data_IF_623461514149
#
_entry.id   IF_623461514149
#
_cell.length_a   1.000
_cell.length_b   1.000
_cell.length_c   1.000
_cell.angle_alpha   90.00
_cell.angle_beta   90.00
_cell.angle_gamma   90.00
#
_symmetry.space_group_name_H-M   'P 1'
#
loop_
_entity.id
_entity.type
_entity.pdbx_description
1 polymer ?
#
# COMPACT_ATOMS: atom_id res chain seq x y z
N UNK A 1 -29.56 -7.65 2.81
CA UNK A 1 -28.89 -7.29 1.54
C UNK A 1 -27.92 -6.79 1.51
N UNK A 2 -26.73 -7.67 1.63
CA UNK A 2 -24.98 -7.06 2.19
C UNK A 2 -24.56 -6.04 1.21
N UNK A 3 -24.81 -5.00 1.74
CA UNK A 3 -24.50 -3.38 0.72
C UNK A 3 -22.60 -4.29 0.81
N UNK A 4 -22.22 -5.07 0.43
CA UNK A 4 -20.78 -4.93 -0.25
C UNK A 4 -20.27 -4.30 -1.43
N UNK A 5 -19.46 -3.53 -1.58
CA UNK A 5 -18.62 -3.19 -2.96
C UNK A 5 -17.20 -3.77 -3.05
N UNK A 6 -17.23 -3.88 -3.86
CA UNK A 6 -15.89 -4.67 -4.78
C UNK A 6 -16.11 -5.06 -6.02
N UNK A 7 -14.99 -5.76 -6.25
CA UNK A 7 -14.74 -6.84 -7.69
C UNK A 7 -15.89 -7.68 -8.17
N UNK A 8 -16.57 -7.57 -8.65
CA UNK A 8 -17.69 -8.20 -9.71
C UNK A 8 -17.38 -8.66 -10.86
N UNK A 9 -16.18 -8.28 -11.95
CA UNK A 9 -16.11 -8.86 -12.45
C UNK A 9 -13.95 -8.31 -13.10
N UNK A 10 -13.42 -9.63 -13.47
CA UNK A 10 -11.89 -9.39 -13.40
C UNK A 10 -11.90 -10.20 -15.19
N UNK A 11 -11.13 -9.05 -15.48
CA UNK A 11 -10.39 -9.78 -16.96
C UNK A 11 -9.24 -9.17 -17.50
N UNK A 12 -8.32 -10.49 -17.32
CA UNK A 12 -6.77 -9.87 -18.24
C UNK A 12 -6.33 -10.34 -19.27
N UNK A 13 -5.43 -9.90 -19.92
CA UNK A 13 -5.34 -10.29 -21.45
C UNK A 13 -3.61 -9.81 -21.06
N UNK A 14 -2.87 -10.88 -21.80
CA UNK A 14 -1.38 -11.04 -21.68
C UNK A 14 -0.83 -10.41 -20.75
N UNK A 15 -1.09 -10.63 -19.37
CA UNK A 15 -0.56 -9.88 -18.17
C UNK A 15 0.07 -11.27 -17.40
N UNK A 16 1.41 -10.64 -16.82
CA UNK A 16 2.63 -11.88 -16.57
C UNK A 16 2.42 -13.28 -16.77
N UNK A 17 1.74 -13.80 -16.30
CA UNK A 17 1.79 -15.69 -16.24
C UNK A 17 0.13 -16.02 -17.41
N UNK A 18 -0.53 -14.95 -17.57
CA UNK A 18 -1.88 -15.29 -18.08
C UNK A 18 -2.09 -14.68 -19.19
N UNK A 19 -2.17 -15.66 -20.45
CA UNK A 19 -2.49 -15.15 -21.69
C UNK A 19 -4.10 -14.53 -21.78
N UNK A 20 -4.79 -15.42 -20.97
CA UNK A 20 -6.56 -14.76 -20.92
C UNK A 20 -6.89 -15.26 -19.60
N UNK A 21 -7.18 -14.33 -18.45
CA UNK A 21 -8.07 -14.61 -17.55
C UNK A 21 -9.47 -14.19 -17.74
N UNK A 22 -10.24 -14.92 -17.14
CA UNK A 22 -11.49 -13.96 -16.90
C UNK A 22 -12.50 -14.85 -15.79
N UNK A 23 -13.27 -14.05 -14.93
CA UNK A 23 -13.71 -13.93 -13.67
C UNK A 23 -14.71 -13.37 -13.37
N UNK A 24 -16.03 -13.40 -12.99
CA UNK A 24 -17.20 -12.68 -12.53
C UNK A 24 -18.46 -13.47 -11.82
N UNK A 25 -18.80 -12.49 -10.48
CA UNK A 25 -19.64 -13.42 -10.01
C UNK A 25 -21.00 -11.90 -9.96
N UNK A 26 -22.64 -12.31 -9.16
CA UNK A 26 -23.48 -11.23 -9.35
C UNK A 26 -23.24 -10.55 -7.82
N UNK A 27 -22.34 -10.73 -7.10
CA UNK A 27 -22.44 -9.87 -6.04
C UNK A 27 -20.91 -9.68 -5.25
N UNK A 28 -20.56 -9.27 -4.52
CA UNK A 28 -19.18 -8.81 -3.57
C UNK A 28 -19.37 -9.86 -2.51
N UNK A 29 -18.78 -11.09 -3.51
CA UNK A 29 -17.44 -12.00 -1.72
C UNK A 29 -16.41 -12.03 -1.82
N UNK A 30 -16.22 -12.60 -1.06
CA UNK A 30 -14.99 -12.95 -0.51
C UNK A 30 -14.46 -14.08 -1.53
N UNK A 31 -12.92 -13.95 -2.30
CA UNK A 31 -12.81 -14.35 -3.25
C UNK A 31 -11.70 -15.48 -2.62
N UNK A 32 -11.61 -16.62 -3.06
CA UNK A 32 -9.97 -17.68 -2.61
C UNK A 32 -10.05 -18.18 -3.71
N UNK A 33 -8.93 -17.52 -4.49
CA UNK A 33 -8.21 -18.21 -5.28
C UNK A 33 -6.54 -19.71 -5.42
N UNK A 34 -7.14 -20.98 -5.33
CA UNK A 34 -6.33 -22.16 -5.02
C UNK A 34 -5.86 -22.84 -6.37
N UNK A 35 -4.52 -23.46 -6.27
CA UNK A 35 -3.70 -23.93 -7.15
C UNK A 35 -2.43 -24.36 -6.77
N UNK A 36 -2.05 -25.00 -7.68
CA UNK A 36 -0.38 -25.20 -7.50
C UNK A 36 0.19 -23.70 -7.47
N UNK A 37 1.94 -24.33 -7.16
CA UNK A 37 2.82 -23.13 -7.12
C UNK A 37 3.18 -22.32 -8.64
N UNK A 38 3.45 -21.65 -8.71
CA UNK A 38 3.50 -21.44 -10.03
C UNK A 38 1.97 -21.02 -11.21
N UNK A 39 0.66 -21.14 -10.44
CA UNK A 39 -0.17 -21.67 -11.31
C UNK A 39 -1.23 -19.46 -11.83
N UNK A 40 0.13 -18.58 -11.22
CA UNK A 40 -0.12 -17.48 -11.61
C UNK A 40 -1.29 -17.07 -10.54
N UNK A 41 -1.60 -17.30 -9.36
CA UNK A 41 -2.29 -16.57 -8.46
C UNK A 41 -2.16 -15.35 -7.69
N UNK A 42 -0.63 -15.03 -7.49
CA UNK A 42 -0.14 -13.44 -7.17
C UNK A 42 -0.11 -12.97 -7.98
N UNK A 43 -0.31 -13.57 -9.52
CA UNK A 43 -0.05 -12.49 -10.77
C UNK A 43 -1.60 -11.96 -10.79
N UNK A 44 -2.83 -12.30 -10.44
CA UNK A 44 -4.50 -11.82 -9.92
C UNK A 44 -4.53 -10.89 -9.18
N UNK A 45 -3.50 -11.04 -8.22
CA UNK A 45 -3.22 -10.01 -6.60
C UNK A 45 -2.48 -9.01 -7.37
N UNK A 46 -1.55 -9.07 -8.17
CA UNK A 46 -1.24 -8.05 -8.91
C UNK A 46 -2.00 -7.30 -9.97
N UNK A 47 -2.80 -7.79 -10.23
CA UNK A 47 -3.86 -7.06 -11.04
C UNK A 47 -4.55 -5.96 -10.48
N UNK A 48 -5.22 -6.99 -9.08
CA UNK A 48 -6.20 -5.99 -8.10
C UNK A 48 -5.45 -5.17 -7.57
N UNK A 49 -4.26 -5.47 -6.88
CA UNK A 49 -3.25 -4.39 -6.54
C UNK A 49 -3.16 -2.57 -7.65
N UNK A 50 -2.83 -2.85 -8.83
CA UNK A 50 -3.27 -1.63 -9.83
C UNK A 50 -4.57 -1.02 -9.86
N UNK A 51 -4.98 -1.36 -9.30
CA UNK A 51 -6.89 -0.63 -9.33
C UNK A 51 -6.44 0.36 -8.06
N UNK A 52 -5.72 0.52 -7.14
CA UNK A 52 -5.52 1.36 -6.49
C UNK A 52 -4.01 2.72 -6.47
N UNK A 53 -3.93 3.53 -6.42
CA UNK A 53 -3.11 4.19 -6.77
C UNK A 53 -1.22 3.45 -5.94
N UNK A 54 -0.47 3.98 -7.46
CA UNK A 54 1.32 3.14 -7.05
C UNK A 54 1.32 2.27 -8.02
N UNK A 55 2.67 1.68 -7.57
CA UNK A 55 2.74 0.67 -8.63
C UNK A 55 2.45 -1.08 -8.53
N UNK A 56 1.40 -0.97 -7.59
CA UNK A 56 1.29 -2.19 -7.22
C UNK A 56 1.71 -2.94 -6.28
N UNK A 57 1.41 -4.25 -6.54
CA UNK A 57 2.28 -5.22 -4.70
C UNK A 57 3.51 -5.37 -4.89
N UNK A 58 4.30 -5.47 -6.16
CA UNK A 58 5.13 -6.07 -6.66
C UNK A 58 5.99 -4.46 -7.08
N UNK A 59 5.46 -3.32 -7.22
CA UNK A 59 6.32 -2.22 -7.54
C UNK A 59 6.88 -2.34 -8.83
N UNK A 60 6.22 -3.38 -9.94
CA UNK A 60 6.80 -3.63 -11.33
C UNK A 60 6.62 -2.50 -12.20
N UNK A 61 7.36 -2.19 -12.84
CA UNK A 61 7.46 -1.56 -14.47
C UNK A 61 6.24 -1.65 -15.03
N UNK A 62 5.67 -1.22 -16.21
CA UNK A 62 5.01 -1.42 -17.05
C UNK A 62 5.26 -2.70 -17.96
N UNK A 63 6.33 -2.41 -18.37
CA UNK A 63 7.26 -3.67 -19.19
C UNK A 63 7.11 -4.93 -18.29
N UNK A 64 7.55 -5.08 -16.89
CA UNK A 64 7.65 -5.89 -16.40
C UNK A 64 6.06 -7.24 -15.82
N UNK A 65 5.41 -6.13 -16.53
CA UNK A 65 3.50 -6.49 -16.03
C UNK A 65 3.44 -7.63 -17.51
N UNK A 66 4.11 -7.20 -18.79
CA UNK A 66 3.82 -7.88 -20.09
C UNK A 66 3.49 -9.15 -19.38
N UNK A 67 2.71 -10.38 -20.42
CA UNK A 67 3.67 -11.74 -20.49
C UNK A 67 4.68 -11.72 -21.77
N UNK A 68 5.65 -12.53 -21.15
CA UNK A 68 7.10 -12.76 -21.69
C UNK A 68 6.88 -13.11 -23.77
N UNK A 69 5.86 -14.10 -23.41
CA UNK A 69 5.69 -15.56 -24.35
C UNK A 69 4.49 -14.35 -25.63
N UNK A 70 4.58 -13.00 -25.25
CA UNK A 70 3.14 -12.46 -25.95
C UNK A 70 3.59 -10.88 -26.63
N UNK A 71 3.50 -10.32 -27.80
CA UNK A 71 4.05 -9.52 -28.50
C UNK A 71 2.80 -8.51 -28.23
N UNK A 72 1.44 -8.73 -28.33
CA UNK A 72 0.12 -7.99 -28.12
C UNK A 72 0.40 -7.46 -26.24
N UNK A 73 0.14 -6.05 -26.86
CA UNK A 73 -0.16 -5.26 -25.31
C UNK A 73 -0.88 -6.03 -24.17
N UNK A 74 -0.27 -5.83 -23.27
CA UNK A 74 -1.42 -6.23 -22.05
C UNK A 74 -2.76 -5.26 -21.89
N UNK A 75 -3.63 -6.17 -21.06
CA UNK A 75 -4.97 -5.18 -20.76
C UNK A 75 -5.46 -6.37 -19.15
N UNK A 76 -6.16 -5.35 -18.37
CA UNK A 76 -6.76 -5.54 -17.28
C UNK A 76 -8.10 -4.55 -17.27
N UNK A 77 -9.08 -5.66 -17.14
CA UNK A 77 -10.38 -4.78 -17.23
C UNK A 77 -11.02 -5.47 -15.85
N UNK A 78 -11.92 -4.43 -14.77
CA UNK A 78 -12.34 -4.68 -13.59
C UNK A 78 -13.73 -3.86 -13.68
N UNK A 79 -14.79 -4.71 -12.94
CA UNK A 79 -16.23 -3.63 -12.90
C UNK A 79 -16.34 -4.30 -11.64
N UNK A 80 -16.54 -3.16 -10.41
CA UNK A 80 -16.52 -2.95 -9.45
C UNK A 80 -17.75 -2.34 -9.13
N UNK A 81 -18.47 -2.76 -7.86
CA UNK A 81 -19.82 -2.40 -7.46
C UNK A 81 -19.55 -1.39 -6.46
N UNK A 82 -20.05 -0.49 -6.29
CA UNK A 82 -20.11 0.56 -5.74
C UNK A 82 -21.60 0.52 -5.37
N UNK A 83 -21.70 1.78 -3.89
CA UNK A 83 -23.41 1.81 -3.20
C UNK A 83 -23.61 3.31 -4.59
N UNK A 84 -22.86 4.26 -5.71
CA UNK A 84 -23.25 4.87 -6.68
C UNK A 84 -23.34 4.31 -8.00
N UNK A 85 -23.36 2.67 -8.11
CA UNK A 85 -23.48 2.32 -9.02
C UNK A 85 -22.09 1.43 -9.92
N UNK A 86 -22.12 0.96 -10.78
CA UNK A 86 -20.99 0.07 -11.21
C UNK A 86 -19.48 1.09 -11.47
N UNK A 87 -18.21 0.86 -11.56
CA UNK A 87 -17.52 1.39 -12.18
C UNK A 87 -17.00 0.58 -12.97
N UNK A 88 -16.32 0.83 -14.20
CA UNK A 88 -15.21 -0.07 -15.03
C UNK A 88 -14.34 0.86 -14.70
N UNK A 89 -12.97 -0.27 -14.83
CA UNK A 89 -11.57 0.50 -14.75
C UNK A 89 -10.69 -0.22 -16.30
N UNK A 90 -10.35 0.14 -16.73
CA UNK A 90 -9.47 -0.03 -18.42
C UNK A 90 -7.82 0.27 -17.80
N UNK A 91 -7.07 -0.84 -17.88
CA UNK A 91 -5.50 -0.60 -17.81
C UNK A 91 -5.09 -1.13 -19.05
N UNK A 92 -4.55 -0.88 -20.03
CA UNK A 92 -3.49 -1.28 -21.22
C UNK A 92 -1.89 -0.71 -20.86
N UNK A 93 -1.15 -1.67 -21.16
CA UNK A 93 0.14 -0.93 -22.33
C UNK A 93 -0.24 -0.25 -22.72
N UNK A 94 1.28 0.97 -22.52
CA UNK A 94 1.00 2.02 -23.67
C UNK A 94 2.10 1.33 -24.58
N UNK A 95 1.21 1.89 -26.34
CA UNK A 95 2.15 0.55 -27.21
C UNK A 95 3.86 1.36 -27.38
N UNK A 96 4.26 2.65 -26.73
CA UNK A 96 5.17 3.16 -26.63
C UNK A 96 6.38 2.78 -25.20
N UNK A 97 6.24 1.65 -24.66
CA UNK A 97 6.79 1.25 -23.62
C UNK A 97 7.29 1.99 -22.42
N UNK A 98 6.46 3.41 -22.46
CA UNK A 98 7.00 4.47 -21.16
C UNK A 98 5.85 4.68 -19.94
N UNK A 99 4.50 3.69 -19.77
CA UNK A 99 3.65 4.02 -19.13
C UNK A 99 2.24 3.20 -19.65
N UNK A 100 1.36 3.47 -18.36
CA UNK A 100 0.25 2.73 -18.72
C UNK A 100 -1.21 3.47 -18.64
N UNK A 101 -2.04 3.43 -19.95
CA UNK A 101 -3.40 4.21 -19.78
C UNK A 101 -4.17 3.21 -18.73
N UNK A 102 -4.75 4.70 -18.80
CA UNK A 102 -6.15 3.97 -17.76
C UNK A 102 -7.41 4.42 -17.84
N UNK A 103 -8.69 3.87 -18.31
CA UNK A 103 -10.05 4.29 -18.28
C UNK A 103 -10.66 4.56 -17.48
N UNK A 104 -11.51 5.44 -17.20
CA UNK A 104 -12.93 5.07 -15.99
C UNK A 104 -14.16 5.36 -17.18
N UNK A 105 -14.88 3.94 -16.73
CA UNK A 105 -16.30 3.98 -17.70
C UNK A 105 -15.83 4.96 -19.22
N UNK A 106 -14.92 4.07 -19.60
CA UNK A 106 -14.00 4.40 -21.28
C UNK A 106 -13.70 6.15 -21.25
N UNK A 107 -13.64 6.80 -20.13
CA UNK A 107 -12.82 8.22 -20.05
C UNK A 107 -11.70 8.16 -19.85
N UNK A 108 -10.56 8.65 -20.35
CA UNK A 108 -9.21 8.63 -19.94
C UNK A 108 -9.01 8.97 -18.21
N UNK A 109 -8.25 8.50 -17.47
CA UNK A 109 -8.00 9.16 -16.21
C UNK A 109 -6.36 9.41 -16.33
N UNK A 110 -6.26 11.10 -16.50
CA UNK A 110 -4.75 11.74 -16.45
C UNK A 110 -4.16 10.90 -15.52
N UNK A 111 -4.36 11.26 -14.36
CA UNK A 111 -3.63 10.97 -12.73
C UNK A 111 -3.79 9.40 -12.48
N UNK A 112 -2.79 8.41 -12.21
CA UNK A 112 -3.08 7.44 -11.60
C UNK A 112 -3.14 7.60 -10.38
N UNK A 113 -2.42 8.57 -9.50
CA UNK A 113 -2.99 8.63 -8.28
C UNK A 113 -4.78 9.24 -8.13
N UNK A 114 -5.51 9.53 -9.15
CA UNK A 114 -6.88 10.11 -9.01
C UNK A 114 -7.51 8.50 -8.89
N UNK A 115 -6.78 6.99 -8.79
CA UNK A 115 -7.43 5.76 -8.52
C UNK A 115 -8.02 5.63 -7.34
N UNK A 116 -7.73 6.68 -6.20
CA UNK A 116 -7.99 6.55 -4.69
C UNK A 116 -9.80 7.03 -4.67
N UNK A 117 -9.73 7.47 -5.95
CA UNK A 117 -11.55 8.13 -5.88
C UNK A 117 -12.52 6.83 -6.11
N UNK A 118 -12.11 5.79 -6.80
CA UNK A 118 -12.44 4.57 -7.62
C UNK A 118 -12.28 3.08 -6.48
N UNK A 119 -11.26 2.99 -5.96
CA UNK A 119 -10.61 1.71 -4.84
C UNK A 119 -9.64 2.04 -4.06
N UNK A 120 -10.13 1.27 -3.08
CA UNK A 120 -8.83 1.26 -2.01
C UNK A 120 -8.06 -0.43 -2.00
N UNK A 121 -7.53 -0.81 -1.82
CA UNK A 121 -6.88 -1.89 -2.04
C UNK A 121 -5.34 -1.95 -0.88
N UNK A 122 -5.57 -2.58 -0.16
CA UNK A 122 -4.34 -3.08 0.81
C UNK A 122 -4.09 -4.64 0.54
N UNK A 123 -2.70 -5.18 1.41
CA UNK A 123 -2.47 -6.40 0.91
C UNK A 123 -1.33 -6.77 2.04
N UNK A 124 -1.30 -8.18 2.38
CA UNK A 124 -0.13 -8.84 2.65
C UNK A 124 0.42 -9.74 1.79
N UNK A 125 1.72 -9.79 1.97
CA UNK A 125 2.84 -10.91 1.81
C UNK A 125 3.80 -11.54 1.94
N UNK A 126 4.02 -12.85 1.59
CA UNK A 126 5.49 -13.64 2.04
C UNK A 126 6.06 -12.48 2.48
N UNK A 127 6.76 -11.49 2.05
CA UNK A 127 7.91 -10.93 2.08
C UNK A 127 7.74 -9.44 3.21
N UNK A 128 6.17 -9.43 3.40
CA UNK A 128 6.30 -8.50 4.49
C UNK A 128 6.02 -9.34 6.24
N UNK A 129 6.47 -10.72 5.81
CA UNK A 129 6.83 -11.43 7.21
C UNK A 129 8.34 -10.88 7.84
N UNK A 130 9.07 -10.27 7.26
CA UNK A 130 10.08 -9.88 7.18
C UNK A 130 10.03 -8.31 7.85
N UNK A 131 9.04 -7.41 7.56
CA UNK A 131 8.74 -6.22 8.04
C UNK A 131 9.29 -5.42 9.27
N UNK A 132 9.45 -6.32 10.21
CA UNK A 132 9.58 -5.69 11.59
C UNK A 132 11.22 -6.38 11.66
N UNK A 133 11.86 -6.80 10.88
CA UNK A 133 13.33 -7.24 10.73
C UNK A 133 14.46 -6.58 10.06
N UNK A 134 13.61 -6.06 8.76
CA UNK A 134 13.72 -5.35 7.40
C UNK A 134 14.49 -4.05 8.20
N UNK A 135 15.37 -3.39 6.86
CA UNK A 135 15.57 -1.68 7.38
C UNK A 135 14.39 -0.62 7.73
N UNK A 136 14.55 0.12 8.02
CA UNK A 136 13.91 1.72 8.41
C UNK A 136 13.30 2.17 6.95
N UNK A 137 13.91 1.95 5.65
CA UNK A 137 13.31 2.01 4.99
C UNK A 137 11.79 1.27 4.33
N UNK A 138 12.33 0.09 4.60
CA UNK A 138 10.91 -0.51 4.63
C UNK A 138 9.37 -0.19 5.13
N UNK A 139 9.88 -0.12 6.64
CA UNK A 139 8.92 0.57 7.81
C UNK A 139 8.19 1.68 7.11
N UNK A 140 8.91 2.36 6.53
CA UNK A 140 8.86 3.43 6.16
C UNK A 140 7.79 3.47 5.26
N UNK A 141 8.56 2.38 3.68
CA UNK A 141 7.26 2.29 2.81
C UNK A 141 6.09 1.31 2.93
N UNK A 142 6.00 0.76 3.91
CA UNK A 142 4.87 0.23 4.61
C UNK A 142 4.09 1.27 4.89
N UNK A 143 4.27 2.08 5.83
CA UNK A 143 3.50 3.28 6.75
C UNK A 143 3.12 4.57 5.25
N UNK A 144 3.64 4.92 4.38
CA UNK A 144 3.70 4.93 3.37
C UNK A 144 2.43 4.61 2.41
N UNK A 145 2.32 3.37 2.17
CA UNK A 145 1.40 3.26 1.47
C UNK A 145 -0.05 3.20 2.51
N UNK A 146 0.07 2.81 3.89
CA UNK A 146 -0.89 2.94 4.54
C UNK A 146 -1.52 4.65 4.49
N UNK A 147 -0.99 5.68 4.58
CA UNK A 147 -1.41 6.61 4.91
C UNK A 147 -1.78 7.13 3.34
N UNK A 148 -1.38 7.23 2.55
CA UNK A 148 -1.51 7.19 0.92
C UNK A 148 -3.03 6.65 0.64
N UNK A 149 -3.03 5.47 1.21
CA UNK A 149 -4.86 4.92 1.44
C UNK A 149 -6.06 5.68 2.34
N UNK A 150 -5.49 6.20 3.10
CA UNK A 150 -6.31 7.02 3.62
C UNK A 150 -5.94 8.33 3.86
N UNK A 151 -5.29 8.94 3.28
CA UNK A 151 -5.54 10.39 2.89
C UNK A 151 -5.16 10.41 1.31
N UNK A 152 -5.60 10.52 0.18
CA UNK A 152 -5.45 11.43 -1.06
C UNK A 152 -4.44 11.93 -1.62
N UNK A 153 -4.46 13.40 -0.52
CA UNK A 153 -3.48 14.64 -1.15
C UNK A 153 -2.32 14.20 -0.40
N UNK A 154 -1.99 12.65 0.50
CA UNK A 154 -0.47 12.43 0.71
C UNK A 154 0.58 11.85 -0.24
N UNK A 155 0.56 11.37 -1.77
CA UNK A 155 0.90 10.60 -2.57
C UNK A 155 1.35 11.73 -3.44
N UNK A 156 0.58 12.76 -3.83
CA UNK A 156 1.20 13.95 -4.35
C UNK A 156 2.12 14.79 -3.70
N UNK A 157 1.85 15.05 -2.64
CA UNK A 157 2.68 15.36 -1.51
C UNK A 157 4.06 14.81 -1.26
N UNK A 158 3.87 13.86 -1.11
CA UNK A 158 5.45 12.33 -1.10
C UNK A 158 5.94 12.59 -2.58
N UNK A 159 5.39 12.67 -3.79
CA UNK A 159 5.83 12.59 -4.72
C UNK A 159 6.43 14.16 -5.11
N UNK A 160 6.30 15.25 -4.95
CA UNK A 160 6.24 16.61 -4.99
C UNK A 160 7.78 16.55 -4.06
N UNK A 161 7.76 16.15 -2.68
CA UNK A 161 8.85 16.26 -1.93
C UNK A 161 9.87 15.66 -2.47
N UNK A 162 9.72 14.28 -2.47
CA UNK A 162 10.95 13.40 -3.42
C UNK A 162 11.26 13.88 -4.55
N UNK A 163 10.80 14.58 -5.09
CA UNK A 163 11.21 15.40 -6.71
C UNK A 163 12.07 16.56 -6.06
N UNK A 164 11.68 17.64 -5.28
CA UNK A 164 12.82 18.52 -4.84
C UNK A 164 13.94 18.21 -4.00
N UNK A 165 13.44 16.87 -3.08
CA UNK A 165 14.94 15.96 -2.68
C UNK A 165 15.59 15.82 -3.30
N UNK A 166 15.49 15.56 -4.51
CA UNK A 166 16.29 15.19 -5.93
C UNK A 166 17.27 16.25 -6.38
N UNK A 167 16.47 16.96 -6.66
CA UNK A 167 16.94 18.28 -7.13
C UNK A 167 18.31 18.91 -5.84
N UNK A 168 17.57 19.17 -4.69
CA UNK A 168 18.26 19.34 -3.43
C UNK A 168 20.23 18.46 -3.38
N UNK A 169 19.19 17.54 -3.76
CA UNK A 169 20.69 16.42 -3.34
C UNK A 169 21.59 16.59 -5.00
N UNK A 170 21.15 16.98 -5.55
CA UNK A 170 22.12 17.19 -7.05
C UNK A 170 22.73 18.50 -6.75
N UNK A 171 21.57 19.55 -6.72
CA UNK A 171 22.81 20.89 -6.15
C UNK A 171 23.80 20.94 -5.41
N UNK A 172 23.47 20.19 -4.24
CA UNK A 172 24.56 20.25 -2.89
C UNK A 172 25.66 19.47 -3.33
N UNK A 173 25.48 18.68 -4.20
CA UNK A 173 26.68 17.72 -4.87
C UNK A 173 27.87 19.01 -5.87
N UNK A 174 27.40 19.78 -6.06
CA UNK A 174 27.95 21.04 -7.24
C UNK A 174 29.12 21.62 -6.37
N UNK A 175 30.35 21.67 -7.21
CA UNK A 175 31.21 22.56 -6.51
C UNK A 175 30.90 23.72 -5.78
N UNK A 176 30.29 24.57 -6.42
CA UNK A 176 29.56 25.61 -6.32
C UNK A 176 28.49 26.23 -6.54
N UNK A 177 27.15 25.58 -5.94
CA UNK A 177 25.84 26.02 -6.27
C UNK A 177 25.34 27.28 -5.86
N UNK A 178 24.75 27.98 -6.54
CA UNK A 178 24.07 29.05 -6.52
C UNK A 178 23.08 29.18 -4.90
N UNK A 179 23.64 30.28 -3.90
CA UNK A 179 22.96 30.23 -2.50
C UNK A 179 21.29 30.33 -2.77
N UNK A 180 20.88 31.88 -3.54
CA UNK A 180 19.04 31.34 -3.55
C UNK A 180 18.21 30.36 -4.11
N UNK A 181 19.23 29.35 -4.73
CA UNK A 181 18.67 28.03 -5.39
C UNK A 181 18.55 26.84 -4.02
N UNK A 182 19.60 27.12 -3.66
CA UNK A 182 19.12 26.01 -2.24
C UNK A 182 18.57 26.39 -1.55
N UNK A 183 17.88 27.65 -1.44
CA UNK A 183 17.23 28.08 -0.09
C UNK A 183 16.01 28.01 -0.52
N UNK A 184 15.65 28.71 -2.10
CA UNK A 184 14.13 27.97 -2.27
C UNK A 184 14.32 26.64 -2.04
N UNK A 185 14.55 25.47 -2.39
CA UNK A 185 14.43 24.07 -2.74
C UNK A 185 14.30 23.56 -1.19
N UNK A 186 15.24 24.28 -0.12
CA UNK A 186 15.19 23.87 1.35
C UNK A 186 13.84 24.52 2.08
N UNK A 187 13.25 25.67 1.88
CA UNK A 187 11.87 26.16 1.76
C UNK A 187 10.89 25.21 1.53
N UNK A 188 11.03 25.15 0.22
CA UNK A 188 9.68 23.62 -0.23
C UNK A 188 10.64 22.47 0.34
N UNK A 189 11.25 21.97 0.93
CA UNK A 189 11.21 20.87 1.63
C UNK A 189 10.94 20.93 2.98
N UNK A 190 11.24 21.79 3.32
CA UNK A 190 10.45 22.26 4.51
C UNK A 190 8.73 22.21 5.10
N UNK A 191 8.38 23.09 3.78
CA UNK A 191 6.79 23.30 3.68
C UNK A 191 6.33 21.93 3.71
N UNK A 192 6.90 20.87 2.71
CA UNK A 192 6.33 19.77 2.20
C UNK A 192 6.74 18.89 3.09
N UNK A 193 7.81 18.83 4.16
CA UNK A 193 8.36 17.60 5.11
C UNK A 193 7.31 17.78 6.27
N UNK A 194 7.17 18.98 6.45
CA UNK A 194 6.39 19.66 7.72
C UNK A 194 4.19 18.52 7.18
N UNK A 195 4.08 19.10 6.03
CA UNK A 195 3.03 18.12 5.72
C UNK A 195 2.66 16.98 6.30
N UNK A 196 4.10 16.37 5.23
CA UNK A 196 4.20 14.90 5.50
C UNK A 196 4.15 14.36 6.81
N UNK A 197 5.04 15.33 7.65
CA UNK A 197 4.82 14.47 9.43
C UNK A 197 3.65 14.38 9.58
N UNK A 198 2.50 15.52 9.61
CA UNK A 198 1.30 15.73 10.40
C UNK A 198 0.75 15.00 9.97
N UNK A 199 0.58 14.12 7.95
CA UNK A 199 -0.12 13.21 7.65
C UNK A 199 -0.45 11.65 7.91
N UNK A 200 1.13 11.44 8.68
CA UNK A 200 1.79 10.43 8.94
C UNK A 200 1.53 10.46 10.51
N UNK A 201 1.67 11.51 11.35
CA UNK A 201 1.15 11.32 12.87
C UNK A 201 -0.29 11.24 12.72
N UNK A 202 -1.05 12.27 12.16
CA UNK A 202 -2.85 12.09 12.17
C UNK A 202 -3.49 10.72 11.66
N UNK A 203 -2.38 9.51 10.74
CA UNK A 203 -2.64 8.45 10.81
C UNK A 203 -2.28 7.53 11.32
N UNK A 204 -1.28 7.54 12.36
CA UNK A 204 -0.58 6.72 13.47
C UNK A 204 -1.65 6.88 14.88
N UNK A 205 -2.11 8.42 14.76
CA UNK A 205 -3.07 8.34 16.05
C UNK A 205 -4.49 7.48 15.78
N UNK A 206 -4.74 7.90 14.35
CA UNK A 206 -6.28 7.16 14.09
C UNK A 206 -6.20 5.92 13.84
N UNK A 207 -4.66 5.61 13.82
CA UNK A 207 -4.21 3.81 13.72
C UNK A 207 -4.63 2.96 14.89
N UNK A 208 -4.06 3.78 16.29
CA UNK A 208 -3.77 3.47 17.40
C UNK A 208 -4.95 3.64 18.40
N UNK A 209 -6.17 4.25 17.91
CA UNK A 209 -7.02 4.26 18.17
C UNK A 209 -7.86 2.96 17.58
N UNK A 210 -7.34 1.97 16.93
CA UNK A 210 -8.54 1.48 16.51
C UNK A 210 -7.54 0.06 16.54
N UNK A 211 -6.47 0.05 16.78
CA UNK A 211 -5.78 -1.08 17.11
C UNK A 211 -6.44 -2.26 18.32
N UNK A 212 -6.91 -1.44 19.09
CA UNK A 212 -7.07 -2.29 20.49
C UNK A 212 -8.67 -3.35 19.72
N UNK A 213 -9.46 -2.90 19.25
CA UNK A 213 -10.42 -3.57 18.50
C UNK A 213 -9.96 -4.98 17.34
N UNK A 214 -8.71 -4.58 17.09
CA UNK A 214 -7.61 -5.60 16.60
C UNK A 214 -6.92 -6.78 17.22
N UNK A 215 -6.37 -6.01 18.65
CA UNK A 215 -5.77 -6.52 19.57
C UNK A 215 -6.25 -6.86 20.92
N UNK A 216 -5.69 -8.74 21.63
CA UNK A 216 -6.26 -8.72 22.65
C UNK A 216 -5.97 -7.71 23.89
N UNK A 217 -6.46 -7.36 24.46
CA UNK A 217 -5.96 -6.24 25.65
C UNK A 217 -5.19 -5.90 26.45
N UNK A 218 -4.92 -7.88 27.08
CA UNK A 218 -3.55 -7.94 27.82
C UNK A 218 -2.37 -8.10 26.91
N UNK A 219 -2.17 -7.60 25.99
CA UNK A 219 -1.31 -7.36 24.93
C UNK A 219 -1.49 -6.15 23.62
N UNK A 220 -1.24 -5.46 23.95
CA UNK A 220 -1.65 -4.13 23.33
C UNK A 220 -0.70 -3.73 22.63
N UNK A 221 -1.09 -3.30 21.48
CA UNK A 221 -0.14 -3.05 19.73
C UNK A 221 -0.21 -1.26 19.97
N UNK A 222 1.05 -0.52 19.67
CA UNK A 222 1.22 0.55 19.58
C UNK A 222 2.09 0.91 18.64
N UNK A 223 1.82 1.96 17.78
CA UNK A 223 2.44 2.39 16.69
C UNK A 223 3.10 4.09 17.28
N UNK A 224 4.40 4.33 16.85
CA UNK A 224 4.83 5.67 17.24
C UNK A 224 5.84 6.31 16.15
N UNK A 225 5.89 7.03 15.91
CA UNK A 225 7.06 7.95 15.14
C UNK A 225 7.66 8.28 15.92
N UNK A 226 9.21 8.45 15.34
CA UNK A 226 10.32 9.02 16.10
C UNK A 226 11.60 9.85 14.77
N UNK A 227 11.81 10.91 14.87
CA UNK A 227 12.94 11.71 13.99
C UNK A 227 13.15 12.91 14.49
N UNK A 228 14.54 13.34 14.21
CA UNK A 228 14.66 14.80 14.70
C UNK A 228 13.67 15.70 14.20
N UNK A 229 12.63 15.55 13.09
CA UNK A 229 11.81 16.69 12.50
C UNK A 229 10.48 16.42 13.44
N UNK A 230 10.00 15.45 14.50
CA UNK A 230 9.68 15.37 15.70
C UNK A 230 10.08 16.38 16.91
N UNK A 231 11.38 16.20 17.32
CA UNK A 231 12.08 16.89 18.03
C UNK A 231 12.21 18.50 17.92
N UNK A 232 12.40 18.60 16.31
CA UNK A 232 12.02 19.78 16.42
C UNK A 232 10.46 20.64 16.45
N UNK A 233 9.58 20.35 15.78
CA UNK A 233 7.81 20.08 16.33
C UNK A 233 8.00 20.67 17.84
N UNK A 234 8.20 19.22 18.59
CA UNK A 234 8.07 19.48 20.16
C UNK A 234 8.54 20.63 20.88
N UNK A 235 9.71 21.27 20.12
CA UNK A 235 10.67 22.30 20.68
C UNK A 235 9.76 23.41 20.40
N UNK A 236 9.19 23.69 19.22
CA UNK A 236 8.36 25.21 18.35
C UNK A 236 7.48 24.65 17.49
N UNK A 237 6.16 24.43 17.58
CA UNK A 237 5.22 24.10 16.61
C UNK A 237 5.01 25.10 15.81
N UNK A 238 5.61 26.36 16.17
CA UNK A 238 5.14 28.01 15.67
C UNK A 238 6.02 28.15 14.63
N UNK A 239 7.33 27.85 15.07
CA UNK A 239 8.27 28.02 13.75
C UNK A 239 8.93 26.19 13.46
N UNK A 240 8.13 25.22 13.20
CA UNK A 240 8.51 24.39 12.76
C UNK A 240 9.40 24.53 11.63
N UNK A 241 8.51 24.69 10.75
CA UNK A 241 8.75 24.95 9.22
C UNK A 241 10.59 26.04 9.09
N UNK A 242 10.25 26.79 9.50
CA UNK A 242 11.69 27.50 9.64
C UNK A 242 12.94 27.04 10.04
N UNK A 243 12.56 26.35 11.48
CA UNK A 243 13.67 25.09 12.03
C UNK A 243 13.70 24.14 10.52
N UNK A 244 13.11 22.96 10.25
CA UNK A 244 12.87 22.54 9.43
C UNK A 244 13.95 22.93 8.25
N UNK A 245 13.85 24.27 7.61
CA UNK A 245 14.60 24.76 6.47
C UNK A 245 15.77 24.84 6.56
N UNK A 246 16.27 25.81 8.28
CA UNK A 246 17.35 26.14 8.60
C UNK A 246 18.08 24.61 8.85
N UNK A 247 17.60 23.30 9.42
CA UNK A 247 18.59 22.36 9.79
C UNK A 247 18.47 21.31 8.24
N UNK A 248 17.64 21.48 7.06
CA UNK A 248 18.15 21.48 5.18
C UNK A 248 19.85 22.36 5.60
N UNK A 249 19.50 23.55 5.41
CA UNK A 249 20.88 24.59 4.94
C UNK A 249 22.19 23.86 6.22
N UNK A 250 21.97 23.28 7.61
CA UNK A 250 23.28 23.05 7.91
C UNK A 250 23.27 22.14 7.56
N UNK A 251 22.38 20.85 6.82
CA UNK A 251 22.94 20.32 6.40
C UNK A 251 24.00 19.76 4.75
N UNK A 252 23.97 20.69 4.26
CA UNK A 252 24.71 20.88 3.14
C UNK A 252 25.78 20.51 2.99
N UNK A 253 26.32 20.71 4.04
CA UNK A 253 28.29 20.57 3.99
C UNK A 253 28.49 19.37 4.50
N UNK A 254 28.02 18.63 5.10
CA UNK A 254 28.13 17.16 5.91
C UNK A 254 27.63 16.40 4.58
N UNK A 255 26.77 16.49 3.74
CA UNK A 255 25.92 15.89 2.67
C UNK A 255 27.02 15.90 1.32
N UNK A 256 28.08 17.05 1.50
CA UNK A 256 28.57 17.32 0.16
C UNK A 256 29.96 16.84 0.74
N UNK A 257 30.24 16.28 2.03
CA UNK A 257 30.85 15.55 2.11
C UNK A 257 30.47 14.05 2.34
N UNK A 258 30.00 13.28 2.12
CA UNK A 258 29.31 12.27 1.40
C UNK A 258 28.40 11.68 2.77
N UNK A 259 28.17 12.50 3.72
CA UNK A 259 27.49 11.92 4.50
C UNK A 259 25.99 11.55 4.07
N UNK A 260 25.63 10.13 4.69
CA UNK A 260 23.85 10.30 4.81
C UNK A 260 23.02 11.95 5.30
N UNK A 261 22.03 12.15 4.41
CA UNK A 261 20.88 12.91 5.05
C UNK A 261 19.87 12.90 6.05
N UNK A 262 20.42 12.94 7.30
CA UNK A 262 19.38 12.14 8.48
C UNK A 262 18.28 12.67 8.80
N UNK A 263 17.97 13.52 8.02
CA UNK A 263 16.64 15.01 8.47
C UNK A 263 15.83 15.06 7.81
N UNK A 264 14.89 15.69 7.98
CA UNK A 264 13.17 15.63 6.66
C UNK A 264 12.59 14.11 7.06
N UNK A 265 11.40 13.95 6.17
CA UNK A 265 10.69 12.47 5.82
C UNK A 265 11.31 11.51 5.50
N UNK A 266 12.11 11.09 5.09
CA UNK A 266 12.92 9.96 4.42
C UNK A 266 13.84 9.62 5.98
N UNK A 267 14.08 10.37 6.84
CA UNK A 267 14.48 9.75 8.26
C UNK A 267 13.35 9.29 9.32
N UNK A 268 11.98 9.85 9.12
CA UNK A 268 11.21 8.88 9.66
C UNK A 268 11.29 7.25 10.64
N UNK A 269 11.30 7.17 11.50
CA UNK A 269 11.54 5.90 12.55
C UNK A 269 10.20 5.14 12.42
N UNK A 270 9.63 4.46 12.03
CA UNK A 270 8.02 3.30 12.62
C UNK A 270 8.80 2.64 13.35
N UNK A 271 8.01 2.62 14.68
CA UNK A 271 8.40 1.72 15.80
C UNK A 271 7.18 1.45 16.35
N UNK A 272 7.32 0.16 16.68
CA UNK A 272 5.76 -0.62 17.01
C UNK A 272 6.16 -1.48 18.39
N UNK A 273 5.72 -1.42 19.35
CA UNK A 273 5.57 -2.17 20.69
C UNK A 273 4.58 -3.19 20.71
N UNK A 274 4.74 -4.54 21.53
CA UNK A 274 3.50 -5.23 21.49
C UNK A 274 3.88 -5.60 23.13
N UNK A 275 2.74 -5.47 24.22
CA UNK A 275 2.88 -5.51 25.48
C UNK A 275 4.07 -5.05 25.82
N UNK A 276 4.47 -3.98 25.44
CA UNK A 276 5.60 -2.67 25.88
C UNK A 276 6.68 -3.15 25.67
N UNK A 277 7.07 -4.24 24.44
CA UNK A 277 8.60 -4.43 24.27
C UNK A 277 8.55 -4.17 22.67
N UNK A 278 9.37 -3.88 22.10
CA UNK A 278 9.56 -3.24 20.63
C UNK A 278 9.27 -5.46 19.99
N UNK A 279 8.18 -4.75 18.67
CA UNK A 279 8.07 -5.94 17.92
C UNK A 279 8.57 -7.31 17.41
N UNK A 280 10.23 -6.21 16.83
CA UNK A 280 11.46 -7.39 16.78
C UNK A 280 11.72 -8.34 17.72
N UNK A 281 11.70 -8.26 18.81
CA UNK A 281 12.14 -8.76 20.12
C UNK A 281 10.76 -10.05 20.41
N UNK A 282 9.84 -9.85 19.69
CA UNK A 282 8.45 -10.96 19.71
C UNK A 282 8.91 -12.36 18.75
N UNK A 283 8.07 -13.19 18.97
CA UNK A 283 8.10 -14.08 18.13
C UNK A 283 7.75 -14.17 17.16
N UNK A 284 7.52 -14.99 15.66
CA UNK A 284 7.33 -15.17 14.31
C UNK A 284 6.11 -15.07 14.63
N UNK A 285 4.86 -15.52 15.35
CA UNK A 285 3.70 -15.56 15.29
C UNK A 285 3.13 -14.26 15.73
N UNK A 286 3.77 -13.13 16.92
CA UNK A 286 3.19 -12.21 17.19
C UNK A 286 3.41 -11.08 16.75
N UNK A 287 4.81 -11.37 15.47
CA UNK A 287 5.29 -10.12 14.60
C UNK A 287 3.93 -10.39 13.39
N UNK A 288 3.62 -11.72 13.30
CA UNK A 288 2.67 -11.93 12.09
C UNK A 288 1.34 -11.34 12.52
N UNK A 289 0.71 -11.71 13.51
CA UNK A 289 -0.19 -11.32 14.25
C UNK A 289 -0.64 -9.68 14.71
N UNK A 290 0.74 -8.70 14.83
CA UNK A 290 0.44 -7.44 14.55
C UNK A 290 0.54 -7.06 13.43
N UNK A 291 1.02 -7.53 12.58
CA UNK A 291 1.03 -6.99 10.65
C UNK A 291 -0.14 -7.05 10.48
N UNK A 292 -0.74 -8.17 11.08
CA UNK A 292 -2.70 -8.17 10.37
C UNK A 292 -3.44 -7.57 11.24
N UNK A 293 -2.81 -7.43 12.71
CA UNK A 293 -3.74 -6.26 13.13
C UNK A 293 -3.84 -4.67 12.77
N UNK A 294 -2.39 -4.17 11.75
CA UNK A 294 -1.96 -3.11 11.36
C UNK A 294 -3.06 -3.04 10.34
N UNK A 295 -3.23 -3.93 9.26
CA UNK A 295 -3.57 -3.98 8.21
C UNK A 295 -4.92 -4.03 7.88
N UNK A 296 -5.71 -4.44 9.14
CA UNK A 296 -6.98 -4.64 9.31
C UNK A 296 -7.71 -3.49 10.03
N UNK A 297 -6.65 -2.76 10.74
CA UNK A 297 -7.32 -1.85 11.71
C UNK A 297 -7.33 -0.67 10.27
N UNK A 298 -5.98 -0.74 9.46
CA UNK A 298 -6.17 0.66 8.71
C UNK A 298 -7.32 -0.16 7.41
N UNK A 299 -7.94 -1.62 7.10
CA UNK A 299 -9.05 -1.06 6.30
C UNK A 299 -10.02 -0.58 7.18
N UNK A 300 -10.41 -0.77 8.34
CA UNK A 300 -11.39 -0.80 9.12
C UNK A 300 -11.21 1.35 9.16
N UNK A 301 -10.31 1.90 8.87
CA UNK A 301 -10.21 3.47 8.91
C UNK A 301 -10.52 3.80 7.59
N UNK A 302 -10.29 2.95 6.54
CA UNK A 302 -10.65 3.29 5.21
C UNK A 302 -12.39 3.04 5.05
N UNK A 303 -13.18 2.26 5.76
CA UNK A 303 -14.13 1.93 5.48
C UNK A 303 -15.16 2.64 6.13
N UNK A 304 -14.49 3.38 7.51
CA UNK A 304 -15.35 3.79 8.35
C UNK A 304 -14.99 5.44 7.73
N UNK A 305 -13.87 6.11 6.58
CA UNK A 305 -13.67 7.46 6.31
C UNK A 305 -14.16 7.30 4.79
N UNK A 306 -14.59 5.90 4.00
CA UNK A 306 -14.77 5.70 2.69
C UNK A 306 -15.90 4.85 2.81
N UNK A 307 -16.91 5.44 3.39
CA UNK A 307 -18.24 3.72 3.13
C UNK A 307 -18.52 3.81 1.57
N UNK A 308 -18.60 4.89 0.39
CA UNK A 308 -18.90 4.43 -0.44
C UNK A 308 -18.00 3.95 -1.32
N UNK A 309 -16.76 3.58 -1.11
CA UNK A 309 -15.58 3.19 -1.87
C UNK A 309 -15.41 1.52 -1.71
N UNK A 310 -15.13 0.93 -2.67
CA UNK A 310 -14.84 -0.13 -2.54
C UNK A 310 -13.28 -0.54 -1.99
N UNK A 311 -13.20 -1.02 -0.72
CA UNK A 311 -11.88 -1.61 0.04
C UNK A 311 -11.56 -3.34 -0.09
N UNK A 312 -10.39 -3.59 -0.80
CA UNK A 312 -10.14 -4.74 -0.89
C UNK A 312 -9.20 -4.77 -0.12
N UNK A 313 -8.93 -6.02 0.54
CA UNK A 313 -7.52 -6.75 0.83
C UNK A 313 -7.51 -7.74 0.52
N UNK A 314 -5.86 -8.19 0.00
CA UNK A 314 -5.45 -9.14 -0.84
C UNK A 314 -4.59 -9.66 -0.30
N UNK A 315 -4.89 -10.98 0.23
CA UNK A 315 -3.73 -11.80 1.42
C UNK A 315 -3.23 -13.17 0.32
N UNK A 316 -1.81 -12.35 0.23
CA UNK A 316 -1.31 -13.75 -0.54
C UNK A 316 -0.37 -14.74 0.01
N UNK A 317 -0.76 -16.09 -0.07
CA UNK A 317 -0.49 -17.26 0.58
C UNK A 317 -0.20 -17.24 2.15
N UNK A 318 -2.06 -17.45 1.95
CA UNK A 318 -2.35 -16.71 3.66
C UNK A 318 -2.10 -18.09 4.44
N UNK A 319 -1.71 -18.87 3.78
CA UNK A 319 -1.73 -20.49 4.98
C UNK A 319 0.18 -20.89 4.99
N UNK A 320 0.61 -20.01 4.47
CA UNK A 320 2.07 -19.42 4.82
C UNK A 320 2.62 -18.36 5.95
N UNK A 321 1.19 -17.91 6.16
CA UNK A 321 1.19 -16.54 7.00
C UNK A 321 1.01 -17.10 8.25
N UNK A 322 -0.07 -17.80 8.38
CA UNK A 322 -1.06 -17.66 9.66
C UNK A 322 -1.42 -19.74 9.75
N UNK A 323 -1.65 -20.03 10.88
CA UNK A 323 -1.78 -20.94 11.42
C UNK A 323 -3.71 -21.22 11.20
N UNK A 324 -3.76 -22.66 11.36
CA UNK A 324 -5.64 -22.73 11.32
C UNK A 324 -6.37 -21.91 12.48
N UNK A 325 -5.82 -21.48 13.41
CA UNK A 325 -6.75 -21.58 14.39
C UNK A 325 -6.62 -19.33 14.79
N UNK A 326 -5.08 -18.92 13.62
CA UNK A 326 -5.16 -17.91 14.01
C UNK A 326 -5.67 -17.34 12.07
N UNK A 327 -5.31 -18.47 11.17
CA UNK A 327 -6.38 -18.01 9.63
C UNK A 327 -7.96 -17.85 10.13
N UNK A 328 -9.01 -18.58 10.82
CA UNK A 328 -10.11 -18.51 11.35
C UNK A 328 -10.56 -17.46 12.31
N UNK A 329 -9.22 -16.81 12.88
CA UNK A 329 -9.72 -15.23 13.95
C UNK A 329 -9.70 -14.63 13.00
N UNK A 330 -8.43 -14.53 11.84
CA UNK A 330 -8.65 -13.20 10.85
C UNK A 330 -9.88 -12.96 10.00
N UNK A 331 -10.22 -14.65 9.17
CA UNK A 331 -11.66 -14.61 8.62
C UNK A 331 -12.58 -13.79 8.94
N UNK A 332 -12.75 -14.64 10.73
CA UNK A 332 -14.29 -13.79 11.66
C UNK A 332 -14.08 -13.04 11.78
N UNK A 333 -13.03 -11.79 11.67
CA UNK A 333 -12.71 -10.45 11.68
C UNK A 333 -13.84 -9.52 10.76
N UNK A 334 -13.36 -9.92 9.82
CA UNK A 334 -13.45 -9.70 7.99
C UNK A 334 -15.14 -10.37 7.76
N UNK A 335 -15.34 -11.62 8.45
CA UNK A 335 -16.47 -11.46 8.12
C UNK A 335 -17.87 -10.83 8.86
N UNK A 336 -19.03 -10.06 8.18
CA UNK A 336 -19.24 -8.77 8.46
C UNK A 336 -18.63 -7.44 8.98
N UNK A 337 -17.83 -7.43 7.79
CA UNK A 337 -17.38 -6.23 7.34
C UNK A 337 -17.58 -5.94 5.99
N UNK A 338 -17.51 -4.53 5.56
CA UNK A 338 -17.63 -4.06 4.03
C UNK A 338 -16.79 -4.10 3.25
N UNK A 339 -15.33 -5.29 3.74
CA UNK A 339 -14.07 -5.21 3.63
C UNK A 339 -14.24 -6.83 1.92
N UNK A 340 -14.07 -6.37 0.67
CA UNK A 340 -13.64 -7.51 0.17
C UNK A 340 -12.18 -7.93 0.19
N UNK A 341 -12.55 -9.51 0.48
CA UNK A 341 -11.12 -9.88 0.77
C UNK A 341 -10.76 -11.22 -0.61
N UNK A 342 -9.84 -10.83 -1.24
CA UNK A 342 -9.09 -11.84 -2.00
C UNK A 342 -7.50 -12.48 -1.38
N UNK A 343 -8.14 -13.74 -1.43
CA UNK A 343 -6.75 -15.07 -0.81
C UNK A 343 -6.31 -16.29 -1.53
N UNK A 344 -4.92 -16.02 -1.46
CA UNK A 344 -4.60 -16.78 -2.51
C UNK A 344 -3.53 -17.84 -1.74
N UNK A 345 -3.79 -19.52 -2.21
CA UNK A 345 -3.29 -20.73 -1.63
C UNK A 345 -2.88 -21.60 -2.03
N UNK A 346 -2.69 -22.23 -1.79
CA UNK A 346 -2.16 -24.10 -2.76
C UNK A 346 -3.25 -24.90 -2.79
N UNK A 347 -4.18 -24.55 -1.36
CA UNK A 347 -5.42 -25.55 -1.16
C UNK A 347 -6.10 -24.60 -0.48
N UNK A 348 -7.74 -24.55 -0.70
CA UNK A 348 -9.02 -24.16 -0.45
C UNK A 348 -8.83 -23.88 1.37
N UNK A 349 -8.93 -22.71 1.88
CA UNK A 349 -8.85 -22.57 3.44
C UNK A 349 -9.74 -23.45 4.16
N UNK A 350 -9.96 -23.89 5.41
CA UNK A 350 -10.49 -25.24 6.04
C UNK A 350 -11.74 -24.42 6.45
N UNK A 351 -12.09 -23.05 6.13
CA UNK A 351 -13.58 -22.12 6.60
C UNK A 351 -13.21 -21.70 5.64
N UNK A 352 -14.27 -20.97 4.55
CA UNK A 352 -14.68 -19.86 4.37
C UNK A 352 -15.99 -18.92 4.46
N UNK A 353 -15.68 -17.93 4.71
CA UNK A 353 -16.82 -16.96 5.19
C UNK A 353 -18.36 -17.35 4.02
N UNK A 354 -18.98 -17.01 4.60
CA UNK A 354 -20.73 -17.28 3.83
C UNK A 354 -20.29 -15.93 2.38
N UNK A 355 -20.98 -16.58 1.38
CA UNK A 355 -21.00 -16.18 0.02
C UNK A 355 -19.25 -15.95 -0.47
N UNK A 356 -18.53 -16.63 0.08
CA UNK A 356 -17.13 -16.68 -0.52
C UNK A 356 -17.42 -17.31 -2.15
N UNK A 357 -16.47 -16.98 -3.07
CA UNK A 357 -16.24 -17.72 -4.54
C UNK A 357 -14.37 -18.30 -4.45
N UNK A 358 -14.62 -19.60 -4.62
CA UNK A 358 -13.27 -20.35 -5.40
C UNK A 358 -13.11 -20.05 -6.19
N UNK A 359 -12.04 -19.49 -6.65
CA UNK A 359 -11.26 -19.91 -8.16
C UNK A 359 -10.38 -21.20 -8.31
N UNK A 360 -10.24 -22.44 -8.99
CA UNK A 360 -9.44 -22.92 -9.03
C UNK A 360 -8.63 -23.31 -10.27
N UNK A 361 -7.32 -22.64 -10.00
CA UNK A 361 -6.20 -22.74 -11.14
C UNK A 361 -5.53 -23.68 -11.41
N UNK A 362 -5.84 -24.67 -10.85
CA UNK A 362 -5.20 -26.36 -11.39
C UNK A 362 -5.58 -26.82 -12.37
N UNK A 363 -6.94 -26.45 -13.48
CA UNK A 363 -6.70 -26.77 -14.91
C UNK A 363 -6.44 -25.59 -15.72
N UNK A 364 -6.35 -24.46 -15.15
CA UNK A 364 -5.42 -23.51 -16.40
C UNK A 364 -4.12 -23.73 -16.52
N UNK A 365 -3.31 -24.42 -15.76
CA UNK A 365 -2.00 -25.05 -15.69
C UNK A 365 -1.74 -26.12 -17.11
N UNK A 366 -2.65 -26.52 -17.27
CA UNK A 366 -2.95 -27.37 -18.20
C UNK A 366 -2.96 -26.62 -19.97
N UNK A 367 -3.07 -25.71 -20.15
CA UNK A 367 -3.57 -24.83 -21.43
C UNK A 367 -2.27 -23.64 -21.65
N UNK A 368 -1.24 -23.83 -20.73
CA UNK A 368 -0.48 -23.50 -21.05
C UNK A 368 0.72 -23.76 -22.55
#
# INVERSE_FOLDING_TARGET
MTNLSGIVHLSLTNFRSHQTFEWSQENPGPVCIVGPNGAGKTNILEALSLLSPGRGLRYASSADVQNQTRSDPWGLFAKLHSPHGPVHVGMTANLQGAGRTIHINDVPLHKQLDLHDYCQVLWITPSMDLLFKESLSTRRRFLDRLVMTYDKAYAPLLLAYEKILRQWRHLVSHRSPHPSWLESLEKLLAEKGVLIHEKRTTFVTSLNAMLPAYTAESAPLVVSLTGESDDLYQANPTHWEDACQARFAAARHTYQKGKPLTFGPQATKMHITFNHAPIEQGSTGQQKGALFSLVLSACRLQLDRFPDKPCLLLLDELSAHLDAHHTATVLKRIENTHLQMWVTGTQALPYLPQGAHTIDLTSFSRSA
#
